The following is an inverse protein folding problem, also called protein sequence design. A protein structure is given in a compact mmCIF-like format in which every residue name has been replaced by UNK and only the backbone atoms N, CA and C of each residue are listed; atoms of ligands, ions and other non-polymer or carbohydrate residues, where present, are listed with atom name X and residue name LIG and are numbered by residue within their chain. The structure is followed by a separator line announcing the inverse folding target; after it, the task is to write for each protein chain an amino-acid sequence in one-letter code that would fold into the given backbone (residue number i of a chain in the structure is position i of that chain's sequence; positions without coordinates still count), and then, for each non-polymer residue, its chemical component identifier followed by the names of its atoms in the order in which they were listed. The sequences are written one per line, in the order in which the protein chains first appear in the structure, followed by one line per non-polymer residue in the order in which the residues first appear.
data_IF_025077388954
#
_entry.id   IF_025077388954
#
_cell.length_a   1.000
_cell.length_b   1.000
_cell.length_c   1.000
_cell.angle_alpha   90.00
_cell.angle_beta   90.00
_cell.angle_gamma   90.00
#
_symmetry.space_group_name_H-M   'P 1'
#
loop_
_entity.id
_entity.type
_entity.pdbx_description
1 polymer ?
#
# COMPACT_ATOMS: atom_id res chain seq x y z
N UNK A 1 -2.25 -22.65 45.57
CA UNK A 1 -1.86 -22.67 43.83
C UNK A 1 -2.14 -23.12 42.74
N UNK A 2 -3.22 -21.92 41.98
CA UNK A 2 -3.77 -22.59 40.69
C UNK A 2 -3.54 -21.30 39.69
N UNK A 3 -2.84 -20.26 39.80
CA UNK A 3 -2.75 -18.94 38.62
C UNK A 3 -1.74 -19.36 37.46
N UNK A 4 -1.17 -20.72 37.36
CA UNK A 4 -0.54 -20.48 36.51
C UNK A 4 -1.09 -21.36 35.19
N UNK A 5 -2.18 -21.62 35.18
CA UNK A 5 -3.23 -22.03 34.00
C UNK A 5 -3.72 -20.64 33.41
N UNK A 6 -3.61 -19.77 33.76
CA UNK A 6 -3.77 -18.46 32.74
C UNK A 6 -2.90 -18.40 32.00
N UNK A 7 -1.57 -18.44 31.89
CA UNK A 7 0.09 -17.66 31.55
C UNK A 7 -0.62 -18.45 29.93
N UNK A 8 -0.89 -19.44 29.60
CA UNK A 8 -0.68 -19.87 28.31
C UNK A 8 -1.90 -19.76 27.24
N UNK A 9 -3.44 -19.02 27.98
CA UNK A 9 -3.82 -18.12 27.49
C UNK A 9 -3.54 -16.67 26.33
N UNK A 10 -3.06 -15.95 28.07
CA UNK A 10 -2.26 -14.29 27.59
C UNK A 10 -1.45 -14.87 26.57
N UNK A 11 -0.55 -15.90 26.13
CA UNK A 11 0.86 -16.03 25.66
C UNK A 11 -0.22 -16.09 24.08
N UNK A 12 -1.11 -16.69 24.03
CA UNK A 12 -1.86 -17.12 22.97
C UNK A 12 -3.11 -15.93 22.22
N UNK A 13 -3.24 -15.03 23.22
CA UNK A 13 -3.90 -13.71 22.57
C UNK A 13 -2.43 -12.61 22.27
N UNK A 14 -1.64 -12.92 22.73
CA UNK A 14 0.01 -11.69 22.23
C UNK A 14 0.59 -12.36 20.81
N UNK A 15 0.58 -13.54 20.83
CA UNK A 15 0.57 -14.03 19.41
C UNK A 15 -0.15 -13.65 18.33
N UNK A 16 -2.03 -13.61 18.69
CA UNK A 16 -2.30 -12.99 17.93
C UNK A 16 -2.59 -11.05 17.59
N UNK A 17 -2.50 -10.69 18.76
CA UNK A 17 -2.32 -9.25 18.32
C UNK A 17 -1.20 -9.01 17.91
N UNK A 18 0.04 -9.24 18.12
CA UNK A 18 1.55 -9.21 17.33
C UNK A 18 1.35 -9.64 16.08
N UNK A 19 0.30 -9.79 15.11
CA UNK A 19 0.15 -10.21 13.83
C UNK A 19 0.53 -8.44 13.39
N UNK A 20 1.78 -8.06 13.48
CA UNK A 20 1.99 -6.84 13.12
C UNK A 20 1.81 -6.12 11.83
N UNK A 21 1.40 -4.98 12.00
CA UNK A 21 1.70 -4.41 10.79
C UNK A 21 2.56 -4.62 9.54
N UNK A 22 2.91 -5.53 9.01
CA UNK A 22 4.02 -5.62 8.41
C UNK A 22 3.92 -4.32 7.84
N UNK A 23 5.55 -3.52 7.73
CA UNK A 23 5.71 -2.48 7.50
C UNK A 23 5.70 -2.16 5.99
N UNK A 24 5.12 -0.77 5.89
CA UNK A 24 4.39 -0.66 4.25
C UNK A 24 5.43 -1.02 3.11
N UNK A 25 4.69 -1.50 2.30
CA UNK A 25 5.40 -2.20 1.48
C UNK A 25 5.76 -1.62 0.77
N UNK A 26 6.62 -1.45 -0.21
CA UNK A 26 7.89 -0.50 -1.04
C UNK A 26 7.14 -0.42 -1.95
N UNK A 27 6.29 -0.67 -2.30
CA UNK A 27 5.29 -0.47 -4.07
C UNK A 27 4.12 0.37 -3.28
N UNK A 28 3.95 0.14 -2.07
CA UNK A 28 2.72 1.27 -1.55
C UNK A 28 3.16 2.44 -0.90
N UNK A 29 4.19 2.53 -0.18
CA UNK A 29 5.02 3.90 -0.19
C UNK A 29 4.99 4.66 -1.48
N UNK A 30 6.00 4.10 -2.61
CA UNK A 30 5.68 4.41 -3.89
C UNK A 30 4.52 4.88 -4.23
N UNK A 31 3.17 4.19 -4.43
CA UNK A 31 2.35 4.51 -5.02
C UNK A 31 1.41 5.17 -4.30
N UNK A 32 1.43 5.71 -3.03
CA UNK A 32 1.53 6.93 -2.03
C UNK A 32 2.11 8.13 -2.97
N UNK A 33 3.39 7.92 -2.81
CA UNK A 33 4.13 9.16 -3.16
C UNK A 33 4.14 9.82 -4.46
N UNK A 34 3.28 8.99 -5.56
CA UNK A 34 3.08 8.96 -6.94
C UNK A 34 1.31 9.47 -6.96
N UNK A 35 0.63 9.86 -5.87
CA UNK A 35 -0.66 10.23 -5.38
C UNK A 35 -1.68 8.81 -5.67
N UNK A 36 -1.47 7.82 -5.94
CA UNK A 36 -1.80 6.44 -6.12
C UNK A 36 -2.60 5.70 -5.25
N UNK A 37 -3.66 5.00 -5.24
CA UNK A 37 -4.04 4.09 -4.06
C UNK A 37 -3.74 2.77 -4.87
N UNK A 38 -3.12 2.11 -4.05
CA UNK A 38 -3.84 0.43 -3.92
C UNK A 38 -5.21 -0.09 -3.68
N UNK A 39 -5.39 -0.95 -5.32
CA UNK A 39 -6.61 -1.46 -5.57
C UNK A 39 -6.14 -3.14 -5.53
N UNK A 40 -7.42 -3.77 -5.21
CA UNK A 40 -6.93 -5.52 -5.66
C UNK A 40 -7.25 -5.88 -7.29
N UNK A 41 -6.56 -6.56 -7.74
CA UNK A 41 -6.89 -7.01 -8.82
C UNK A 41 -6.36 -6.09 -10.07
N UNK A 42 -7.52 -4.87 -9.99
CA UNK A 42 -7.55 -3.97 -11.13
C UNK A 42 -7.50 -2.50 -10.39
N UNK A 43 -7.59 -1.42 -11.36
CA UNK A 43 -8.10 -0.29 -11.45
C UNK A 43 -9.28 -0.18 -11.73
N UNK A 44 -9.95 0.92 -11.57
CA UNK A 44 -11.04 1.50 -12.57
C UNK A 44 -11.03 2.03 -13.46
N UNK A 45 -12.45 1.99 -14.22
CA UNK A 45 -11.96 2.91 -15.72
C UNK A 45 -11.71 4.23 -15.61
N UNK A 46 -11.83 4.97 -14.77
CA UNK A 46 -11.31 6.11 -14.45
C UNK A 46 -10.28 6.68 -13.98
N UNK A 47 -9.37 5.46 -13.70
CA UNK A 47 -8.07 5.41 -13.35
C UNK A 47 -6.95 4.74 -13.75
N UNK A 48 -5.88 5.28 -13.90
CA UNK A 48 -4.56 4.65 -14.60
C UNK A 48 -3.80 3.61 -13.85
N UNK A 49 -3.01 2.43 -14.32
CA UNK A 49 -2.33 1.56 -13.64
C UNK A 49 -1.00 2.24 -13.47
N UNK A 50 -0.41 2.47 -12.50
CA UNK A 50 0.95 3.22 -12.72
C UNK A 50 1.89 2.05 -11.82
N UNK A 51 1.79 1.40 -11.39
CA UNK A 51 2.71 0.48 -11.25
C UNK A 51 2.09 -0.85 -10.37
N UNK A 52 2.62 -1.65 -8.93
CA UNK A 52 1.55 -2.44 -8.08
C UNK A 52 2.45 -2.50 -6.69
N UNK A 53 1.76 -2.88 -6.13
CA UNK A 53 1.49 -2.47 -4.23
C UNK A 53 2.35 -3.49 -4.04
N UNK A 54 1.84 -4.78 -4.03
CA UNK A 54 2.23 -5.79 -3.58
C UNK A 54 1.82 -6.74 -5.06
N UNK A 55 1.89 -8.42 -4.73
CA UNK A 55 1.20 -9.69 -5.94
C UNK A 55 -0.38 -8.82 -6.38
N UNK A 56 -1.30 -8.89 -5.14
CA UNK A 56 -2.46 -8.88 -5.49
C UNK A 56 -3.14 -7.85 -5.70
N UNK A 57 -2.31 -6.47 -5.31
CA UNK A 57 -2.63 -4.79 -5.56
C UNK A 57 -2.04 -4.29 -6.46
N UNK A 58 -2.12 -3.57 -7.29
CA UNK A 58 -2.34 -2.29 -8.13
C UNK A 58 -2.20 -1.46 -7.82
N UNK A 59 -1.24 -0.19 -8.16
CA UNK A 59 -1.28 1.13 -7.82
C UNK A 59 -2.09 1.90 -8.87
N UNK A 60 -3.04 2.49 -8.49
CA UNK A 60 -4.08 3.14 -9.38
C UNK A 60 -4.01 4.19 -9.12
N UNK A 61 -3.89 5.60 -10.17
CA UNK A 61 -4.20 6.78 -9.44
C UNK A 61 -5.14 7.33 -10.57
N UNK A 62 -5.64 8.35 -10.28
CA UNK A 62 -7.20 8.91 -11.06
C UNK A 62 -6.44 9.83 -12.21
N UNK A 63 -7.38 9.87 -13.51
CA UNK A 63 -6.91 10.31 -15.01
C UNK A 63 -6.90 11.79 -13.79
N UNK A 64 -5.32 12.78 -14.63
CA UNK A 64 -5.45 14.00 -14.33
C UNK A 64 -6.56 15.19 -14.93
N UNK A 65 -7.28 14.27 -15.81
CA UNK A 65 -8.83 15.01 -15.99
C UNK A 65 -9.47 15.35 -14.88
N UNK A 66 -9.38 14.04 -13.63
CA UNK A 66 -10.12 14.48 -12.43
C UNK A 66 -9.40 15.27 -11.34
N UNK A 67 -7.69 14.60 -11.61
CA UNK A 67 -7.09 14.79 -10.22
C UNK A 67 -5.35 15.45 -10.91
N UNK A 68 -5.41 16.81 -11.52
CA UNK A 68 -4.15 16.81 -12.24
C UNK A 68 -2.97 17.03 -11.36
N UNK A 69 -2.09 16.01 -11.97
CA UNK A 69 -0.69 15.78 -10.90
C UNK A 69 0.20 16.87 -12.35
N UNK A 70 1.46 17.37 -11.41
CA UNK A 70 2.62 17.85 -12.05
C UNK A 70 3.05 16.84 -12.94
N UNK A 71 3.03 17.00 -13.95
CA UNK A 71 3.41 16.15 -15.41
C UNK A 71 5.22 17.07 -14.96
N UNK A 72 6.06 15.78 -15.28
CA UNK A 72 7.90 16.44 -15.03
C UNK A 72 7.81 17.25 -16.58
N UNK A 73 8.48 18.31 -16.49
CA UNK A 73 8.82 19.46 -17.53
C UNK A 73 9.63 18.29 -18.72
N UNK A 74 9.43 17.89 -19.59
CA UNK A 74 10.21 16.91 -20.59
C UNK A 74 11.58 17.91 -20.48
N UNK A 75 12.59 16.91 -20.04
CA UNK A 75 13.98 17.52 -19.47
C UNK A 75 14.67 17.67 -21.10
N UNK A 76 14.52 18.90 -22.01
CA UNK A 76 14.71 18.32 -23.37
C UNK A 76 16.15 18.07 -23.17
N UNK A 77 16.56 16.89 -24.04
CA UNK A 77 18.03 16.59 -24.84
C UNK A 77 18.81 17.93 -25.00
N UNK A 78 19.91 17.99 -23.85
CA UNK A 78 20.41 19.16 -23.88
C UNK A 78 21.18 19.07 -25.50
N UNK A 79 21.12 20.31 -26.34
CA UNK A 79 21.83 20.15 -27.60
C UNK A 79 23.15 19.46 -27.72
#
# INVERSE_FOLDING_TARGET
MRFYSLLPILFFFVTILAKGKTGVIPGEKQCIFLKGMCKLIACTSTEDTIGVCNYEKKCCRKWWIFDPYPTPIPKGKSP
#
